data_IF_432465360566
#
_entry.id   IF_432465360566
#
_cell.length_a   1.000
_cell.length_b   1.000
_cell.length_c   1.000
_cell.angle_alpha   90.00
_cell.angle_beta   90.00
_cell.angle_gamma   90.00
#
_symmetry.space_group_name_H-M   'P 1'
#
loop_
_entity.id
_entity.type
_entity.pdbx_description
1 polymer ?
#
# COMPACT_ATOMS: atom_id res chain seq x y z
N UNK A 1 7.71 27.79 -42.92
CA UNK A 1 8.30 27.67 -42.03
C UNK A 1 7.44 27.04 -41.02
N UNK A 2 7.53 25.73 -40.82
CA UNK A 2 7.14 25.32 -39.68
C UNK A 2 7.12 25.21 -38.67
N UNK A 3 6.14 25.64 -37.17
CA UNK A 3 6.52 26.03 -36.01
C UNK A 3 7.16 24.66 -35.50
N UNK A 4 8.15 24.92 -34.68
CA UNK A 4 8.49 23.79 -33.92
C UNK A 4 7.15 23.00 -32.67
N UNK A 5 6.80 21.60 -32.97
CA UNK A 5 6.01 21.32 -31.93
C UNK A 5 6.87 21.38 -31.04
N UNK A 6 6.19 21.96 -29.93
CA UNK A 6 6.61 21.48 -28.74
C UNK A 6 6.65 20.30 -28.00
N UNK A 7 7.26 19.83 -27.99
CA UNK A 7 6.63 18.12 -27.47
C UNK A 7 6.67 17.77 -26.15
N UNK A 8 5.43 18.73 -25.13
CA UNK A 8 5.77 18.91 -23.59
C UNK A 8 5.20 17.26 -22.96
N UNK A 9 6.20 16.79 -22.65
CA UNK A 9 6.43 15.41 -22.01
C UNK A 9 5.19 15.86 -20.89
N UNK A 10 4.49 15.40 -20.31
CA UNK A 10 3.42 15.55 -19.35
C UNK A 10 4.43 15.25 -17.83
N UNK A 11 3.78 16.35 -17.36
CA UNK A 11 4.47 16.40 -15.97
C UNK A 11 4.53 15.27 -15.18
N UNK A 12 5.17 14.81 -14.00
CA UNK A 12 4.84 13.91 -13.74
C UNK A 12 4.03 13.83 -12.49
N UNK A 13 3.12 12.83 -12.33
CA UNK A 13 2.47 12.83 -11.28
C UNK A 13 3.10 12.52 -10.04
N UNK A 14 2.36 13.20 -9.18
CA UNK A 14 2.51 13.01 -7.60
C UNK A 14 2.08 12.15 -7.27
N UNK A 15 2.39 11.16 -6.12
CA UNK A 15 1.70 10.13 -5.59
C UNK A 15 1.78 10.59 -4.23
N UNK A 16 0.86 10.05 -3.35
CA UNK A 16 0.99 10.51 -1.73
C UNK A 16 0.41 9.10 -1.23
N UNK A 17 0.92 8.63 -0.89
CA UNK A 17 0.76 7.66 0.01
C UNK A 17 0.73 8.39 1.76
N UNK A 18 -0.28 7.98 2.29
CA UNK A 18 -0.77 8.86 4.19
C UNK A 18 -1.49 8.35 4.82
N UNK A 19 -1.28 8.61 6.14
CA UNK A 19 -1.89 7.86 6.90
C UNK A 19 -1.90 8.99 8.09
N UNK A 20 -2.69 9.01 9.16
CA UNK A 20 -2.99 9.29 10.45
C UNK A 20 -3.81 8.44 11.76
N UNK A 21 -2.77 7.98 12.89
CA UNK A 21 -4.15 8.05 13.58
C UNK A 21 -4.76 9.19 14.71
N UNK A 22 -5.99 9.27 14.43
CA UNK A 22 -6.28 10.27 15.38
C UNK A 22 -7.86 10.05 15.76
N UNK A 23 -8.51 10.34 16.31
CA UNK A 23 -10.00 10.55 17.05
C UNK A 23 -10.91 11.33 15.62
N UNK A 24 -11.53 10.42 15.07
CA UNK A 24 -12.31 11.33 13.70
C UNK A 24 -13.88 11.03 14.38
N UNK A 25 -14.12 12.13 14.06
CA UNK A 25 -15.66 12.57 13.95
C UNK A 25 -16.78 11.87 13.37
N UNK A 26 -17.20 12.51 12.53
CA UNK A 26 -18.37 12.18 11.48
C UNK A 26 -17.89 12.20 10.55
N UNK A 27 -17.37 10.69 9.99
CA UNK A 27 -16.31 9.99 9.17
C UNK A 27 -17.39 9.80 7.76
N UNK A 28 -19.15 10.49 7.58
CA UNK A 28 -19.70 10.36 6.87
C UNK A 28 -19.67 11.47 6.19
N UNK A 29 -19.62 12.48 6.73
CA UNK A 29 -19.41 14.23 6.47
C UNK A 29 -18.26 14.48 5.67
N UNK A 30 -17.12 13.72 6.40
CA UNK A 30 -15.85 13.69 5.98
C UNK A 30 -15.52 13.54 4.65
N UNK A 31 -15.99 12.15 4.07
CA UNK A 31 -16.36 11.58 3.24
C UNK A 31 -16.81 12.12 1.87
N UNK A 32 -17.79 13.05 2.05
CA UNK A 32 -18.06 13.56 1.54
C UNK A 32 -17.38 15.12 0.89
N UNK A 33 -16.93 15.56 1.81
CA UNK A 33 -16.24 16.83 1.80
C UNK A 33 -14.57 16.33 0.78
N UNK A 34 -13.79 15.19 1.60
CA UNK A 34 -13.39 14.74 0.74
C UNK A 34 -12.97 14.18 -0.69
N UNK A 35 -14.14 13.33 -0.97
CA UNK A 35 -14.66 13.28 -2.01
C UNK A 35 -14.90 14.38 -3.34
N UNK A 36 -15.56 15.53 -2.98
CA UNK A 36 -15.63 16.47 -3.40
C UNK A 36 -14.41 17.23 -4.04
N UNK A 37 -13.52 17.54 -3.01
CA UNK A 37 -11.97 17.99 -3.30
C UNK A 37 -11.71 17.20 -4.17
N UNK A 38 -11.06 15.94 -3.72
CA UNK A 38 -10.32 14.91 -4.94
C UNK A 38 -10.58 15.26 -6.40
N UNK A 39 -12.29 15.06 -6.86
CA UNK A 39 -12.99 15.27 -7.82
C UNK A 39 -12.72 16.42 -8.32
N UNK A 40 -12.76 17.74 -7.61
CA UNK A 40 -11.88 19.56 -8.07
C UNK A 40 -11.19 19.56 -8.55
N UNK A 41 -9.90 18.63 -7.95
CA UNK A 41 -8.71 18.29 -8.34
C UNK A 41 -8.11 17.36 -8.87
N UNK A 42 -8.80 16.96 -9.56
CA UNK A 42 -8.25 15.72 -10.48
C UNK A 42 -7.61 14.42 -9.96
N UNK A 43 -7.86 14.74 -8.06
CA UNK A 43 -7.00 13.22 -7.77
C UNK A 43 -7.77 12.28 -8.00
N UNK A 44 -7.06 10.79 -8.00
CA UNK A 44 -7.55 9.83 -8.09
C UNK A 44 -6.93 9.26 -6.83
N UNK A 45 -7.30 7.90 -6.51
CA UNK A 45 -6.46 6.77 -5.35
C UNK A 45 -7.94 6.28 -4.16
N UNK A 46 -7.42 5.90 -2.88
CA UNK A 46 -8.16 5.52 -2.47
C UNK A 46 -7.73 6.53 -0.91
N UNK A 47 -8.66 6.62 -0.06
CA UNK A 47 -8.29 6.70 1.09
C UNK A 47 -9.97 6.20 1.97
N UNK A 48 -9.40 5.46 3.27
CA UNK A 48 -9.75 5.08 4.36
C UNK A 48 -10.41 5.93 5.16
N UNK A 49 -11.32 5.87 5.62
CA UNK A 49 -12.04 6.75 7.29
C UNK A 49 -12.41 5.92 8.06
N UNK A 50 -11.81 5.80 9.37
CA UNK A 50 -12.67 5.09 10.50
C UNK A 50 -12.44 5.82 11.91
N UNK A 51 -13.38 5.55 12.78
CA UNK A 51 -13.32 6.38 14.48
C UNK A 51 -11.55 6.77 14.60
N UNK A 52 -10.62 5.30 14.50
CA UNK A 52 -9.66 5.60 14.67
C UNK A 52 -8.25 6.74 13.80
N UNK A 53 -8.85 7.28 12.69
CA UNK A 53 -8.14 8.06 11.89
C UNK A 53 -8.68 7.59 9.86
N UNK A 54 -7.44 7.96 9.31
CA UNK A 54 -7.45 8.26 8.27
C UNK A 54 -6.14 7.72 7.78
N UNK A 55 -6.50 6.93 6.57
CA UNK A 55 -5.51 6.09 5.55
C UNK A 55 -5.56 5.89 4.18
N UNK A 56 -4.54 6.28 3.56
CA UNK A 56 -4.66 5.73 1.94
C UNK A 56 -3.55 6.21 1.32
N UNK A 57 -3.74 6.26 -0.38
CA UNK A 57 -3.23 6.48 -1.30
C UNK A 57 -3.38 7.16 -2.53
N UNK A 58 -2.91 8.41 -2.90
CA UNK A 58 -3.62 8.98 -4.26
C UNK A 58 -2.32 9.77 -4.69
N UNK A 59 -3.05 9.66 -6.30
CA UNK A 59 -2.30 10.50 -7.00
C UNK A 59 -3.28 11.81 -8.05
N UNK A 60 -2.60 12.64 -8.10
CA UNK A 60 -2.80 13.81 -9.11
C UNK A 60 -1.68 14.76 -9.53
N UNK A 61 -1.94 15.68 -9.81
CA UNK A 61 -0.80 16.85 -10.03
C UNK A 61 -0.38 17.26 -8.76
N UNK A 62 0.63 17.91 -8.65
CA UNK A 62 1.23 18.44 -7.45
C UNK A 62 0.55 19.43 -6.79
N UNK A 63 -0.13 20.68 -7.64
CA UNK A 63 -1.02 20.97 -7.13
C UNK A 63 -2.41 20.65 -6.01
N UNK A 64 -2.66 19.51 -7.08
CA UNK A 64 -4.04 18.70 -6.89
C UNK A 64 -3.88 17.85 -5.47
N UNK A 65 -2.31 17.71 -5.26
CA UNK A 65 -2.27 16.90 -4.23
C UNK A 65 -2.02 18.02 -2.80
N UNK A 66 -1.44 18.96 -2.93
CA UNK A 66 -1.20 19.38 -1.87
C UNK A 66 -2.65 20.23 -1.63
N UNK A 67 -3.43 20.45 -2.78
CA UNK A 67 -5.01 20.78 -1.72
C UNK A 67 -5.83 20.25 -1.56
N UNK A 68 -5.56 18.70 -1.55
CA UNK A 68 -6.26 17.59 -0.59
C UNK A 68 -5.60 17.38 0.52
N UNK A 69 -4.38 17.58 0.49
CA UNK A 69 -3.29 17.35 2.07
C UNK A 69 -3.59 18.33 2.84
N UNK A 70 -3.68 19.83 2.07
CA UNK A 70 -4.09 21.02 2.78
C UNK A 70 -5.94 20.49 3.84
N UNK A 71 -6.71 20.33 2.81
CA UNK A 71 -7.94 20.05 3.10
C UNK A 71 -8.00 18.86 4.62
N UNK A 72 -6.99 17.44 4.54
CA UNK A 72 -7.30 16.68 5.39
C UNK A 72 -6.23 17.17 6.91
N UNK A 73 -5.59 17.99 6.67
CA UNK A 73 -4.69 18.40 7.62
C UNK A 73 -5.26 19.83 8.43
N UNK A 74 -6.05 19.95 8.01
CA UNK A 74 -7.37 20.97 8.41
C UNK A 74 -8.59 20.35 9.10
N UNK A 75 -8.41 18.78 9.24
CA UNK A 75 -9.22 17.90 9.83
C UNK A 75 -8.96 18.20 11.33
N UNK A 76 -9.24 18.25 12.75
CA UNK A 76 -8.88 18.41 13.97
C UNK A 76 -8.02 16.97 14.47
N UNK A 77 -6.62 16.62 14.67
CA UNK A 77 -6.27 15.62 15.04
C UNK A 77 -5.33 15.03 13.49
N UNK A 78 -5.71 15.71 12.42
CA UNK A 78 -4.80 15.53 11.06
C UNK A 78 -3.42 16.65 11.10
N UNK A 79 -2.76 17.23 11.86
CA UNK A 79 -2.52 17.98 11.44
C UNK A 79 -0.73 18.09 10.84
N UNK A 80 -0.39 16.50 11.71
CA UNK A 80 0.89 15.72 11.84
C UNK A 80 0.64 15.04 10.63
N UNK A 81 0.01 15.28 9.69
CA UNK A 81 -0.29 13.79 9.11
C UNK A 81 1.01 12.96 8.29
N UNK A 82 1.19 11.84 8.46
CA UNK A 82 2.30 11.03 7.77
C UNK A 82 1.85 11.10 6.44
N UNK A 83 2.97 11.62 5.51
CA UNK A 83 3.15 11.45 4.26
C UNK A 83 4.09 11.14 3.51
N UNK A 84 4.23 10.55 2.61
CA UNK A 84 5.40 9.67 1.50
C UNK A 84 5.28 10.50 0.45
N UNK A 85 5.94 11.04 -0.60
CA UNK A 85 5.67 11.33 -1.89
C UNK A 85 6.35 10.88 -2.38
N UNK A 86 6.24 10.44 -4.06
CA UNK A 86 6.69 9.60 -4.99
C UNK A 86 5.85 10.37 -5.81
N UNK A 87 6.74 9.63 -6.97
CA UNK A 87 6.37 10.14 -8.73
C UNK A 87 5.53 9.00 -9.57
N UNK A 88 5.04 9.30 -10.15
CA UNK A 88 4.28 8.54 -11.35
C UNK A 88 4.38 8.95 -12.75
N UNK A 89 4.74 8.24 -13.88
CA UNK A 89 5.03 8.90 -15.26
C UNK A 89 3.35 8.57 -15.64
N UNK A 90 2.25 7.72 -15.41
CA UNK A 90 1.26 7.67 -15.29
C UNK A 90 0.07 7.46 -14.49
N UNK A 91 -1.30 8.00 -14.62
CA UNK A 91 -1.79 8.00 -13.57
C UNK A 91 -2.04 6.57 -12.87
N UNK A 92 -1.44 6.42 -11.21
CA UNK A 92 -1.31 4.62 -10.95
C UNK A 92 -3.11 4.25 -10.65
N UNK A 93 -4.15 5.18 -10.40
CA UNK A 93 -5.72 4.94 -10.09
C UNK A 93 -6.39 4.85 -10.99
N UNK A 94 -7.83 4.17 -11.44
CA UNK A 94 -8.89 4.12 -12.50
C UNK A 94 -9.58 5.42 -11.78
N UNK A 95 -9.94 5.61 -10.66
CA UNK A 95 -10.61 5.97 -9.95
C UNK A 95 -11.09 6.98 -8.37
N UNK A 96 -11.10 7.68 -7.91
CA UNK A 96 -11.48 7.68 -6.86
C UNK A 96 -11.97 6.96 -6.20
N UNK A 97 -12.01 6.67 -4.82
CA UNK A 97 -12.48 6.03 -3.45
C UNK A 97 -12.51 6.78 -2.19
N UNK A 98 -13.64 7.52 -1.42
CA UNK A 98 -13.26 7.42 -0.25
C UNK A 98 -14.32 6.72 0.52
N UNK A 99 -13.78 5.80 1.36
CA UNK A 99 -14.56 4.99 2.08
C UNK A 99 -14.51 4.59 3.54
N UNK A 100 -15.64 4.46 4.47
CA UNK A 100 -15.75 4.34 5.62
C UNK A 100 -15.27 3.06 6.05
N UNK A 101 -14.30 2.90 6.98
CA UNK A 101 -13.87 1.04 7.39
C UNK A 101 -14.46 1.24 9.17
N UNK A 102 -14.52 -0.01 9.65
CA UNK A 102 -14.39 -0.16 10.96
C UNK A 102 -12.41 0.52 11.78
N UNK A 103 -11.43 -0.10 10.64
CA UNK A 103 -10.61 0.25 11.32
C UNK A 103 -9.60 1.14 9.76
N UNK A 104 -9.07 1.82 10.03
CA UNK A 104 -8.18 2.67 8.93
C UNK A 104 -7.17 1.60 8.07
N UNK A 105 -6.30 0.19 9.28
CA UNK A 105 -5.93 -0.72 8.64
C UNK A 105 -6.45 -1.71 9.48
N UNK A 106 -6.78 -2.72 8.88
CA UNK A 106 -7.64 -3.90 9.75
C UNK A 106 -6.55 -4.75 9.88
N UNK A 107 -6.68 -4.60 11.67
CA UNK A 107 -5.65 -6.42 12.64
C UNK A 107 -7.11 -6.72 13.02
N UNK A 108 -8.41 -6.71 13.20
CA UNK A 108 -9.84 -7.01 13.76
C UNK A 108 -9.29 -7.25 15.60
N UNK A 109 -8.88 -6.07 16.05
CA UNK A 109 -8.49 -5.87 17.65
C UNK A 109 -8.92 -4.40 17.74
N UNK A 110 -10.34 -4.19 18.54
CA UNK A 110 -10.53 -2.67 18.24
C UNK A 110 -10.23 -2.41 19.62
N UNK A 111 -9.93 -2.64 20.46
CA UNK A 111 -9.41 -2.14 22.07
C UNK A 111 -7.88 -1.96 21.46
N UNK A 112 -6.72 -1.92 20.97
CA UNK A 112 -5.43 -1.51 20.95
C UNK A 112 -6.07 -0.26 19.79
N UNK A 113 -5.40 0.37 20.77
CA UNK A 113 -4.76 1.94 20.59
C UNK A 113 -3.81 2.64 20.41
N UNK A 114 -2.93 2.51 18.82
CA UNK A 114 -1.95 3.07 18.84
C UNK A 114 -1.58 4.20 19.29
N UNK A 115 -2.30 5.22 19.47
CA UNK A 115 -1.61 6.50 20.06
C UNK A 115 -1.44 6.17 21.44
N UNK A 116 -1.84 5.45 22.31
CA UNK A 116 -1.39 4.97 24.09
C UNK A 116 -0.32 4.03 24.15
N UNK A 117 0.08 3.64 23.08
CA UNK A 117 0.89 2.33 23.12
C UNK A 117 1.60 1.89 22.06
N UNK A 118 1.84 2.44 21.21
CA UNK A 118 2.74 2.32 20.08
C UNK A 118 3.88 1.82 20.74
N UNK A 119 4.59 1.15 20.09
CA UNK A 119 6.19 0.81 20.13
C UNK A 119 7.23 1.95 20.03
N UNK A 120 8.72 2.20 20.32
CA UNK A 120 9.60 2.66 20.02
C UNK A 120 10.26 2.83 18.53
N UNK A 121 9.70 3.93 18.46
CA UNK A 121 10.05 4.31 16.52
C UNK A 121 11.74 4.17 16.05
N UNK A 122 12.29 3.30 15.32
CA UNK A 122 13.45 3.85 14.74
C UNK A 122 13.80 4.43 13.62
N UNK A 123 14.36 5.40 13.63
CA UNK A 123 15.07 5.80 12.25
C UNK A 123 15.72 4.75 11.26
N UNK A 124 15.43 5.15 9.66
CA UNK A 124 15.96 4.00 8.55
C UNK A 124 17.52 4.48 8.86
N UNK A 125 18.14 5.26 9.48
CA UNK A 125 19.87 5.26 9.53
C UNK A 125 20.00 4.18 10.85
N UNK A 126 19.30 3.51 11.78
CA UNK A 126 19.70 3.34 12.74
C UNK A 126 19.42 2.09 13.36
N UNK A 127 18.18 1.43 11.77
CA UNK A 127 17.40 1.03 11.58
C UNK A 127 17.98 -0.83 11.57
N UNK A 128 19.41 -0.72 10.31
CA UNK A 128 20.55 -1.85 10.74
C UNK A 128 21.18 -1.99 11.70
N UNK A 129 21.69 -1.27 12.87
CA UNK A 129 22.07 -1.83 13.88
C UNK A 129 21.52 -2.61 14.66
N UNK A 130 20.01 -2.10 14.90
CA UNK A 130 18.75 -2.55 15.59
C UNK A 130 18.72 -4.19 15.32
N UNK A 131 18.19 -4.81 14.05
CA UNK A 131 18.11 -5.58 13.01
C UNK A 131 19.36 -6.61 13.25
N UNK A 132 20.50 -6.61 12.95
CA UNK A 132 21.37 -6.86 13.13
C UNK A 132 21.52 -7.37 14.97
N UNK A 133 21.16 -6.66 15.89
CA UNK A 133 21.69 -7.52 16.97
C UNK A 133 20.84 -8.59 17.53
N UNK A 134 22.22 -9.66 17.74
CA UNK A 134 21.39 -10.85 17.65
C UNK A 134 20.08 -11.37 18.64
N UNK A 135 20.05 -10.13 19.60
CA UNK A 135 18.97 -10.14 20.73
C UNK A 135 17.39 -9.79 20.05
N UNK A 136 17.52 -9.18 18.87
CA UNK A 136 16.51 -8.99 18.28
C UNK A 136 15.45 -9.69 17.35
N UNK A 137 14.37 -9.74 17.51
CA UNK A 137 14.10 -10.53 16.63
C UNK A 137 13.28 -9.90 15.41
N UNK A 138 13.39 -9.95 14.43
CA UNK A 138 12.73 -9.28 13.19
C UNK A 138 11.29 -9.56 12.49
N UNK A 139 10.05 -9.30 12.96
CA UNK A 139 8.76 -9.63 12.04
C UNK A 139 8.54 -8.67 11.00
N UNK A 140 8.17 -9.06 9.98
CA UNK A 140 7.33 -8.38 8.74
C UNK A 140 6.22 -8.17 8.82
N UNK A 141 5.09 -7.56 9.18
CA UNK A 141 4.42 -7.60 9.29
C UNK A 141 2.95 -7.17 8.20
N UNK A 142 3.88 -7.68 7.14
CA UNK A 142 2.97 -7.66 5.45
C UNK A 142 2.33 -8.45 5.31
N UNK A 143 1.63 -8.80 4.50
CA UNK A 143 0.92 -10.29 3.98
C UNK A 143 2.44 -10.84 3.07
N UNK A 144 2.15 -12.50 2.88
CA UNK A 144 3.03 -13.13 1.99
C UNK A 144 3.21 -13.02 0.93
N UNK A 145 2.50 -11.95 -0.21
CA UNK A 145 2.59 -11.88 -1.87
C UNK A 145 3.59 -10.88 -1.39
N UNK A 146 3.54 -10.00 -0.61
CA UNK A 146 4.60 -8.33 -0.38
C UNK A 146 5.49 -8.70 -0.12
N UNK A 147 5.59 -10.02 1.04
CA UNK A 147 6.88 -10.44 1.37
C UNK A 147 7.67 -11.34 0.34
N UNK A 148 7.10 -11.48 -0.43
CA UNK A 148 7.49 -12.76 -1.53
C UNK A 148 8.25 -11.48 -2.84
N UNK A 149 7.96 -10.06 -2.72
CA UNK A 149 8.57 -9.14 -3.48
C UNK A 149 9.64 -8.80 -2.67
N UNK A 150 10.34 -8.84 -1.71
CA UNK A 150 11.25 -8.45 -1.31
C UNK A 150 10.58 -8.30 0.37
N UNK A 151 11.84 -8.32 1.13
CA UNK A 151 11.74 -8.29 2.67
C UNK A 151 12.92 -8.46 3.08
N UNK A 152 13.38 -7.42 4.28
CA UNK A 152 15.05 -7.51 5.20
C UNK A 152 15.53 -8.81 5.74
N UNK A 153 16.51 -9.12 5.56
CA UNK A 153 17.98 -10.10 5.67
C UNK A 153 17.74 -10.81 7.21
N UNK A 154 17.01 -11.93 7.19
CA UNK A 154 16.57 -12.96 8.41
C UNK A 154 15.47 -12.06 9.09
N UNK A 155 14.75 -11.41 8.42
CA UNK A 155 13.32 -11.32 9.33
C UNK A 155 12.58 -12.10 8.89
N UNK A 156 11.60 -12.60 9.59
CA UNK A 156 10.48 -13.60 9.80
C UNK A 156 9.39 -13.37 9.24
N UNK A 157 8.93 -14.18 8.17
CA UNK A 157 7.82 -14.23 7.52
C UNK A 157 7.01 -14.32 8.39
N UNK A 158 5.69 -13.92 8.68
CA UNK A 158 4.01 -14.85 9.80
C UNK A 158 3.57 -15.36 8.57
N UNK A 159 3.81 -15.18 7.26
CA UNK A 159 3.02 -16.32 5.86
C UNK A 159 1.27 -16.12 6.00
N UNK A 160 1.06 -14.74 6.83
CA UNK A 160 -0.63 -14.37 6.75
C UNK A 160 -0.99 -13.83 5.53
N UNK A 161 -2.37 -14.07 4.82
CA UNK A 161 -2.73 -13.70 3.75
C UNK A 161 -3.06 -12.40 4.26
N UNK A 162 -3.37 -12.12 5.35
CA UNK A 162 -4.22 -10.51 6.02
C UNK A 162 -3.77 -10.12 7.03
N UNK A 163 -3.68 -8.94 7.21
CA UNK A 163 -3.05 -8.40 8.44
C UNK A 163 -4.05 -8.74 9.49
N UNK A 164 -5.14 -8.99 9.69
CA UNK A 164 -6.05 -9.67 10.60
C UNK A 164 -6.00 -10.83 11.37
N UNK A 165 -4.30 -11.47 10.05
CA UNK A 165 -4.52 -12.88 10.89
C UNK A 165 -3.28 -13.12 11.70
N UNK A 166 -2.58 -12.01 11.71
CA UNK A 166 -1.72 -11.27 12.71
C UNK A 166 -1.46 -12.02 13.44
N UNK A 167 -2.50 -11.50 14.64
CA UNK A 167 -2.55 -11.40 16.47
C UNK A 167 -2.51 -13.11 16.87
N UNK A 168 -3.06 -14.01 15.91
CA UNK A 168 -3.72 -15.54 15.87
C UNK A 168 -2.07 -16.32 15.99
N UNK A 169 -1.40 -15.62 14.55
CA UNK A 169 -0.14 -16.11 14.43
C UNK A 169 0.88 -15.69 15.52
N UNK A 170 0.71 -14.86 16.05
CA UNK A 170 1.77 -14.04 17.41
C UNK A 170 1.26 -14.97 18.63
N UNK A 171 0.52 -15.04 18.96
CA UNK A 171 0.05 -15.72 19.97
C UNK A 171 0.21 -17.37 19.84
N UNK A 172 0.19 -17.96 18.63
CA UNK A 172 0.98 -19.38 18.42
C UNK A 172 2.11 -19.52 18.26
N UNK A 173 2.74 -18.59 18.02
CA UNK A 173 3.99 -18.61 17.68
C UNK A 173 5.20 -17.76 18.70
N UNK A 174 4.66 -17.13 19.87
CA UNK A 174 5.44 -16.01 20.72
C UNK A 174 6.40 -16.79 21.04
N UNK A 175 6.23 -17.92 22.49
CA UNK A 175 7.36 -18.37 23.15
C UNK A 175 8.96 -18.87 22.10
N UNK A 176 8.44 -19.54 20.92
CA UNK A 176 9.38 -19.22 20.10
C UNK A 176 9.75 -18.27 19.39
N UNK A 177 9.49 -17.23 19.53
CA UNK A 177 9.82 -16.34 18.53
C UNK A 177 11.20 -15.44 19.69
N UNK A 178 10.04 -15.42 20.51
CA UNK A 178 10.79 -14.25 21.84
C UNK A 178 12.02 -15.49 22.88
N UNK A 179 11.88 -17.17 22.66
CA UNK A 179 13.22 -17.60 23.03
C UNK A 179 14.85 -17.01 23.01
N UNK A 180 15.75 -16.95 23.83
CA UNK A 180 16.50 -15.82 23.59
C UNK A 180 16.40 -14.45 23.14
N UNK A 181 15.51 -13.99 22.90
CA UNK A 181 15.45 -12.74 22.26
C UNK A 181 14.31 -11.64 23.50
N UNK A 182 15.22 -10.33 23.55
CA UNK A 182 14.66 -9.40 24.80
C UNK A 182 14.20 -8.08 23.59
N UNK A 183 14.35 -8.35 21.89
CA UNK A 183 13.77 -7.11 21.37
C UNK A 183 13.61 -7.65 20.24
N UNK A 184 11.65 -7.33 20.13
CA UNK A 184 10.88 -7.70 18.70
C UNK A 184 11.04 -6.19 18.02
N UNK A 185 11.49 -6.38 16.97
CA UNK A 185 11.52 -4.86 15.37
C UNK A 185 10.80 -5.33 14.54
N UNK A 186 9.39 -4.52 14.47
CA UNK A 186 8.92 -4.69 13.42
C UNK A 186 8.72 -3.69 11.72
N UNK A 187 8.70 -3.92 11.10
CA UNK A 187 8.12 -3.06 9.71
C UNK A 187 7.26 -3.39 8.72
N UNK A 188 6.27 -2.81 8.07
CA UNK A 188 5.46 -2.61 6.64
C UNK A 188 6.11 -1.32 5.85
N UNK A 189 5.05 -1.43 5.18
CA UNK A 189 5.59 -0.65 3.81
C UNK A 189 5.86 0.28 4.59
N UNK A 190 4.54 0.98 4.91
CA UNK A 190 4.78 2.87 5.25
C UNK A 190 4.72 3.13 6.46
N UNK A 191 4.56 2.03 7.83
CA UNK A 191 4.43 2.10 9.07
C UNK A 191 3.22 1.74 10.06
N UNK A 192 1.94 2.27 9.22
CA UNK A 192 0.91 2.11 9.94
C UNK A 192 0.13 0.35 10.23
N UNK A 193 0.69 -0.81 9.86
CA UNK A 193 0.37 -1.91 10.21
C UNK A 193 1.42 -1.66 11.67
N UNK A 194 2.38 -1.53 11.60
CA UNK A 194 3.88 -1.35 12.91
C UNK A 194 3.31 -0.54 13.76
N UNK A 195 2.60 0.64 13.99
CA UNK A 195 2.14 1.31 14.85
C UNK A 195 1.09 0.53 15.74
N UNK A 196 0.07 -0.33 14.98
CA UNK A 196 -1.09 -0.91 15.48
C UNK A 196 -0.61 -2.47 16.46
N UNK A 197 0.24 -2.94 15.69
CA UNK A 197 0.93 -4.87 15.64
C UNK A 197 1.83 -4.10 17.24
N UNK A 198 2.67 -3.20 17.10
CA UNK A 198 3.13 -2.79 18.24
C UNK A 198 2.54 -2.82 19.47
N UNK A 199 1.63 -1.77 19.61
CA UNK A 199 0.87 -1.71 20.37
C UNK A 199 -0.10 -3.18 21.10
N UNK A 200 -0.53 -3.65 20.21
CA UNK A 200 -0.73 -4.87 19.91
C UNK A 200 0.61 -6.49 21.07
N UNK A 201 1.46 -6.06 20.64
CA UNK A 201 2.35 -7.07 21.18
C UNK A 201 3.03 -6.37 22.55
N UNK A 202 2.55 -4.74 23.28
CA UNK A 202 2.98 -4.33 24.21
C UNK A 202 1.73 -4.91 24.76
N UNK A 203 0.35 -4.95 24.88
CA UNK A 203 -0.35 -5.75 25.06
C UNK A 203 -0.68 -7.12 25.64
N UNK A 204 0.03 -7.73 25.21
CA UNK A 204 0.43 -8.98 25.21
C UNK A 204 1.77 -9.53 25.82
N UNK A 205 2.23 -8.36 26.58
CA UNK A 205 3.39 -8.02 27.21
C UNK A 205 4.40 -8.45 27.14
N UNK A 206 4.84 -7.79 25.78
CA UNK A 206 6.20 -7.89 25.38
C UNK A 206 6.55 -6.34 25.14
N UNK A 207 8.04 -6.15 26.11
CA UNK A 207 8.26 -4.60 26.77
C UNK A 207 9.15 -3.91 25.50
N UNK A 208 10.11 -4.67 25.57
CA UNK A 208 10.68 -4.22 23.99
C UNK A 208 10.22 -4.37 22.41
N UNK A 209 9.70 -3.42 22.30
CA UNK A 209 8.97 -3.43 21.37
C UNK A 209 9.33 -2.07 20.32
N UNK A 210 10.08 -2.39 19.11
CA UNK A 210 10.03 -1.47 18.06
C UNK A 210 10.04 -1.64 16.80
N UNK A 211 9.98 -0.45 15.88
CA UNK A 211 9.23 -0.21 14.70
C UNK A 211 10.13 0.87 13.68
N UNK A 212 10.13 0.18 12.37
CA UNK A 212 10.98 1.31 11.38
C UNK A 212 10.12 2.54 10.84
N UNK A 213 10.53 3.52 11.45
CA UNK A 213 9.72 4.93 10.84
C UNK A 213 9.54 5.29 9.81
N UNK A 214 8.32 5.09 9.26
CA UNK A 214 8.46 5.58 8.02
C UNK A 214 7.88 4.59 7.29
N UNK A 215 8.40 3.68 7.80
CA UNK A 215 8.17 2.06 6.96
C UNK A 215 9.39 1.87 6.05
N UNK A 216 9.30 0.59 5.02
CA UNK A 216 9.79 0.50 4.07
C UNK A 216 10.33 1.39 3.17
N UNK A 217 9.13 2.06 2.76
CA UNK A 217 9.19 3.08 1.52
C UNK A 217 10.55 4.13 2.32
N UNK A 218 9.98 4.63 3.35
CA UNK A 218 11.33 5.78 3.62
C UNK A 218 12.48 5.28 4.52
N UNK A 219 12.79 3.96 4.08
CA UNK A 219 14.09 3.17 4.48
C UNK A 219 14.57 3.32 2.73
N UNK A 220 14.18 2.88 2.13
CA UNK A 220 14.16 2.73 0.39
C UNK A 220 14.65 4.12 0.07
N UNK A 221 14.35 5.24 0.76
CA UNK A 221 14.47 6.56 0.10
C UNK A 221 15.85 7.14 1.00
N UNK A 222 15.99 6.81 2.23
CA UNK A 222 16.77 6.96 3.24
C UNK A 222 18.25 6.72 3.10
N UNK A 223 18.08 5.69 2.80
CA UNK A 223 19.12 4.74 3.14
C UNK A 223 19.87 4.41 1.24
N UNK A 224 21.22 4.52 1.71
CA UNK A 224 22.29 4.28 -0.05
C UNK A 224 21.56 2.62 0.20
N UNK A 225 21.93 2.05 -1.25
CA UNK A 225 21.75 1.00 -1.52
C UNK A 225 23.11 -0.21 -1.08
N UNK A 226 23.95 0.43 -0.93
CA UNK A 226 25.15 -0.42 -0.42
C UNK A 226 25.11 -0.80 1.18
N UNK A 227 24.32 0.26 1.55
CA UNK A 227 24.39 0.24 3.06
C UNK A 227 23.13 -0.84 3.85
N UNK A 228 22.20 -0.81 2.47
CA UNK A 228 20.64 -1.99 2.67
C UNK A 228 21.63 -2.98 2.69
N UNK A 229 20.68 -3.78 4.06
CA UNK A 229 19.68 -4.69 4.15
C UNK A 229 18.51 -5.08 4.08
N UNK A 230 18.16 -4.41 3.22
CA UNK A 230 16.85 -4.80 2.09
C UNK A 230 16.95 -5.67 0.94
N UNK A 231 16.39 -6.72 0.57
CA UNK A 231 16.48 -7.26 -0.33
C UNK A 231 15.26 -7.08 -1.17
N UNK A 232 15.29 -7.45 -2.71
CA UNK A 232 14.30 -7.22 -3.50
C UNK A 232 13.69 -6.00 -3.47
N UNK A 233 12.12 -6.03 -4.06
CA UNK A 233 11.49 -4.81 -4.06
C UNK A 233 10.56 -3.98 -3.05
N UNK A 234 9.89 -3.33 -2.84
CA UNK A 234 8.70 -3.16 -1.68
C UNK A 234 7.32 -3.37 -2.93
N UNK A 235 6.14 -4.11 -2.17
CA UNK A 235 5.39 -4.19 -2.79
C UNK A 235 4.34 -2.47 -2.49
N UNK A 236 3.92 -2.01 -3.41
CA UNK A 236 2.99 -1.09 -2.94
C UNK A 236 1.41 -1.04 -3.69
N UNK A 237 0.58 -0.35 -3.31
CA UNK A 237 -0.92 -0.63 -3.38
C UNK A 237 -1.24 0.30 -4.93
N UNK A 238 -0.23 0.55 -5.96
CA UNK A 238 -0.96 1.27 -7.15
C UNK A 238 -0.18 0.12 -8.14
N UNK A 239 -0.46 0.67 -9.42
CA UNK A 239 -0.11 0.71 -10.70
C UNK A 239 1.09 0.09 -10.75
N UNK A 240 2.20 0.63 -9.95
CA UNK A 240 3.83 0.69 -10.32
C UNK A 240 3.98 -0.36 -9.64
N UNK A 241 2.96 -1.35 -8.61
CA UNK A 241 3.28 -2.85 -8.07
C UNK A 241 4.62 -2.72 -7.52
N UNK A 242 5.57 -2.04 -7.61
CA UNK A 242 6.61 -2.16 -6.45
C UNK A 242 7.92 -1.02 -6.82
N UNK A 243 8.65 -0.83 -6.02
CA UNK A 243 9.24 0.43 -6.08
C UNK A 243 10.98 -0.16 -5.23
N UNK A 244 11.90 0.39 -5.94
CA UNK A 244 13.05 0.04 -5.42
C UNK A 244 13.81 1.32 -4.84
N UNK A 245 15.06 1.09 -4.32
CA UNK A 245 15.58 2.52 -3.80
C UNK A 245 15.42 3.89 -4.51
N UNK A 246 15.63 4.79 -3.63
CA UNK A 246 14.85 6.15 -4.24
C UNK A 246 13.51 6.23 -4.87
N UNK A 247 12.42 5.18 -3.93
CA UNK A 247 11.37 4.77 -4.64
C UNK A 247 11.16 4.72 -6.39
N UNK A 248 12.10 4.45 -6.76
CA UNK A 248 12.18 4.11 -8.61
C UNK A 248 11.38 3.09 -8.82
N UNK A 249 10.46 3.07 -10.00
CA UNK A 249 9.78 1.64 -10.06
C UNK A 249 10.47 0.38 -10.14
N UNK A 250 9.85 0.12 -9.80
CA UNK A 250 10.17 -1.84 -9.90
C UNK A 250 10.12 -2.62 -11.33
N UNK A 251 10.46 -3.60 -11.29
CA UNK A 251 10.22 -5.19 -12.08
C UNK A 251 9.28 -5.19 -12.33
N UNK A 252 8.44 -5.81 -11.04
CA UNK A 252 7.66 -6.56 -10.84
C UNK A 252 5.93 -6.05 -11.74
N UNK A 253 5.42 -6.48 -12.28
CA UNK A 253 3.96 -6.45 -12.96
C UNK A 253 2.67 -7.05 -11.74
N UNK A 254 1.93 -6.81 -12.07
CA UNK A 254 0.64 -6.99 -11.43
C UNK A 254 -0.45 -8.16 -12.38
N UNK A 255 -0.81 -9.23 -11.40
CA UNK A 255 -1.68 -10.32 -12.88
C UNK A 255 -3.30 -9.67 -12.19
N UNK A 256 -3.43 -9.25 -13.84
CA UNK A 256 -4.65 -8.80 -13.98
C UNK A 256 -6.29 -10.12 -13.02
N UNK A 257 -5.63 -11.02 -13.04
CA UNK A 257 -6.96 -11.98 -12.39
C UNK A 257 -6.98 -12.31 -11.18
N UNK A 258 -5.57 -11.88 -10.09
CA UNK A 258 -5.20 -12.55 -8.95
C UNK A 258 -5.45 -11.07 -8.38
N UNK A 259 -4.41 -10.15 -8.64
CA UNK A 259 -3.87 -9.14 -7.99
C UNK A 259 -2.79 -9.21 -7.32
N UNK A 260 -1.82 -10.38 -7.27
CA UNK A 260 -0.73 -10.71 -7.05
C UNK A 260 0.40 -10.00 -7.76
N UNK A 261 1.52 -9.93 -7.48
CA UNK A 261 2.89 -9.61 -7.95
C UNK A 261 3.07 -10.62 -8.84
N UNK A 262 3.32 -10.27 -9.96
CA UNK A 262 4.13 -11.12 -11.24
C UNK A 262 5.74 -10.61 -11.34
N UNK A 263 7.12 -11.36 -11.22
CA UNK A 263 8.37 -10.78 -11.29
C UNK A 263 8.51 -11.44 -12.94
N UNK A 264 9.59 -10.92 -13.27
CA UNK A 264 10.14 -11.29 -15.03
C UNK A 264 10.21 -12.57 -14.83
N UNK A 265 10.57 -13.31 -14.02
CA UNK A 265 10.43 -14.98 -14.28
C UNK A 265 9.07 -15.21 -14.11
N UNK A 266 8.41 -15.14 -13.40
CA UNK A 266 7.32 -15.60 -13.63
C UNK A 266 6.79 -15.30 -14.95
N UNK A 267 6.89 -14.06 -15.18
CA UNK A 267 6.21 -13.54 -16.86
C UNK A 267 6.80 -14.59 -18.24
N UNK A 268 8.02 -15.21 -17.85
CA UNK A 268 8.36 -16.73 -18.31
C UNK A 268 7.76 -17.82 -18.30
N UNK A 269 6.78 -18.39 -17.38
CA UNK A 269 6.28 -19.45 -16.99
C UNK A 269 4.91 -19.59 -17.51
N UNK A 270 5.26 -21.14 -17.92
CA UNK A 270 3.91 -21.58 -19.08
C UNK A 270 3.02 -21.46 -18.07
N UNK A 271 2.79 -21.06 -17.06
CA UNK A 271 1.15 -20.69 -16.18
C UNK A 271 0.83 -18.95 -16.25
N UNK A 272 1.40 -18.69 -16.81
CA UNK A 272 1.93 -16.70 -17.24
C UNK A 272 0.48 -16.55 -18.82
N UNK A 273 -0.21 -15.84 -18.48
CA UNK A 273 -1.72 -15.66 -19.54
C UNK A 273 -1.20 -13.86 -19.05
N UNK A 274 -1.09 -13.09 -19.94
CA UNK A 274 -1.45 -11.91 -19.60
C UNK A 274 -2.97 -11.67 -19.86
N UNK A 275 -3.77 -11.03 -18.32
CA UNK A 275 -4.96 -10.29 -17.87
C UNK A 275 -5.74 -11.53 -17.65
N UNK A 276 -4.96 -13.07 -17.72
CA UNK A 276 -5.79 -14.43 -17.24
C UNK A 276 -5.35 -14.96 -16.37
N UNK A 277 -4.09 -15.37 -16.00
CA UNK A 277 -3.68 -16.07 -15.15
C UNK A 277 -1.91 -15.73 -14.97
N UNK A 278 -1.58 -16.07 -13.24
CA UNK A 278 -0.18 -16.04 -13.19
C UNK A 278 0.16 -17.69 -12.22
N UNK A 279 1.61 -17.89 -11.96
CA UNK A 279 1.85 -19.32 -10.99
C UNK A 279 1.10 -19.52 -9.95
N UNK A 280 0.65 -18.13 -9.02
CA UNK A 280 0.20 -17.87 -7.90
C UNK A 280 -1.01 -18.51 -8.22
N UNK A 281 -2.54 -18.24 -9.22
CA UNK A 281 -3.67 -18.24 -9.43
C UNK A 281 -3.46 -19.64 -10.45
N UNK A 282 -2.75 -19.93 -10.72
CA UNK A 282 -3.11 -20.84 -12.54
C UNK A 282 -3.80 -21.99 -12.06
N UNK A 283 -3.47 -22.72 -11.00
CA UNK A 283 -3.85 -23.92 -10.78
C UNK A 283 -4.94 -24.02 -9.95
N UNK A 284 -5.36 -22.73 -9.06
CA UNK A 284 -7.00 -22.25 -8.36
C UNK A 284 -7.92 -21.62 -9.77
N UNK A 285 -8.31 -21.73 -10.79
CA UNK A 285 -8.86 -21.28 -11.48
C UNK A 285 -9.46 -22.40 -12.44
N UNK A 286 -10.54 -22.16 -12.61
CA UNK A 286 -11.38 -22.76 -13.73
C UNK A 286 -11.52 -22.28 -14.95
N UNK A 287 -11.93 -23.70 -15.95
CA UNK A 287 -11.39 -22.59 -17.58
C UNK A 287 -12.73 -21.55 -18.08
N UNK A 288 -13.92 -22.15 -17.41
CA UNK A 288 -14.53 -21.11 -17.46
C UNK A 288 -14.42 -19.34 -17.16
N UNK A 289 -13.76 -19.72 -15.52
CA UNK A 289 -13.13 -18.18 -15.22
C UNK A 289 -12.07 -17.87 -15.90
N UNK A 290 -11.29 -18.58 -16.58
CA UNK A 290 -9.97 -18.00 -17.65
C UNK A 290 -10.46 -17.75 -18.87
N UNK A 291 -11.61 -18.29 -19.50
CA UNK A 291 -12.38 -17.54 -20.76
C UNK A 291 -13.14 -16.33 -20.61
N UNK A 292 -13.54 -15.71 -19.53
CA UNK A 292 -13.96 -14.97 -18.77
C UNK A 292 -13.29 -13.88 -18.72
N UNK A 293 -11.88 -14.28 -17.98
CA UNK A 293 -10.61 -13.18 -17.89
C UNK A 293 -10.19 -12.69 -19.35
N UNK A 294 -10.21 -13.85 -20.47
CA UNK A 294 -9.34 -13.59 -22.20
C UNK A 294 -10.54 -12.83 -22.79
N UNK A 295 -11.60 -12.84 -22.27
CA UNK A 295 -12.57 -12.14 -23.05
C UNK A 295 -13.02 -10.64 -22.45
N UNK A 296 -12.86 -10.02 -20.89
CA UNK A 296 -12.29 -9.30 -20.53
C UNK A 296 -10.83 -8.32 -20.71
N UNK A 297 -9.97 -9.06 -20.84
CA UNK A 297 -9.00 -8.78 -21.67
C UNK A 297 -8.50 -8.21 -22.99
N UNK A 298 -9.11 -9.03 -24.12
CA UNK A 298 -9.36 -8.53 -25.19
C UNK A 298 -10.89 -7.37 -25.08
N UNK A 299 -11.56 -7.35 -24.46
CA UNK A 299 -12.54 -5.82 -24.18
C UNK A 299 -11.94 -4.76 -24.35
N UNK A 300 -10.57 -4.75 -23.41
CA UNK A 300 -9.67 -3.67 -22.69
C UNK A 300 -8.74 -3.50 -23.61
N UNK A 301 -8.59 -4.54 -24.53
CA UNK A 301 -7.38 -3.95 -25.60
C UNK A 301 -8.37 -3.62 -26.87
N UNK A 302 -9.09 -3.54 -27.03
CA UNK A 302 -10.04 -3.23 -28.08
C UNK A 302 -10.68 -1.94 -27.66
N UNK A 303 -10.77 -1.51 -26.59
CA UNK A 303 -11.52 -0.40 -26.47
C UNK A 303 -9.90 0.77 -26.07
N UNK A 304 -8.31 0.68 -25.70
CA UNK A 304 -7.30 1.17 -25.59
C UNK A 304 -7.12 1.17 -27.19
N UNK A 305 -7.19 0.57 -28.47
CA UNK A 305 -7.01 0.66 -29.59
C UNK A 305 -7.92 1.83 -30.03
N UNK A 306 -8.74 1.84 -29.66
CA UNK A 306 -10.13 2.84 -30.33
C UNK A 306 -9.87 3.65 -29.23
N UNK A 307 -8.96 4.08 -28.74
CA UNK A 307 -8.62 5.21 -27.63
C UNK A 307 -9.86 5.67 -26.57
N UNK A 308 -10.23 4.38 -26.46
CA UNK A 308 -11.12 4.41 -25.02
C UNK A 308 -10.72 3.94 -24.03
N UNK A 309 -11.39 4.88 -22.75
CA UNK A 309 -11.10 4.11 -21.13
C UNK A 309 -12.41 3.03 -21.42
N UNK A 310 -11.55 1.58 -20.67
CA UNK A 310 -12.40 0.79 -20.35
C UNK A 310 -12.78 -0.02 -18.87
N UNK A 311 -11.13 0.23 -18.12
CA UNK A 311 -11.18 0.38 -16.89
C UNK A 311 -11.95 1.32 -16.34
N UNK A 312 -12.25 1.73 -15.41
CA UNK A 312 -12.77 3.23 -14.69
C UNK A 312 -13.42 4.27 -15.29
N UNK A 313 -13.96 3.99 -16.65
CA UNK A 313 -14.67 4.77 -17.32
C UNK A 313 -16.14 5.59 -16.54
N UNK A 314 -16.31 6.33 -16.91
CA UNK A 314 -17.52 7.09 -15.75
C UNK A 314 -18.39 7.02 -16.89
N UNK A 315 -19.38 5.91 -17.04
CA UNK A 315 -20.73 5.75 -17.60
C UNK A 315 -21.46 6.80 -17.84
N UNK A 316 -21.90 7.75 -19.16
CA UNK A 316 -22.89 8.55 -18.38
C UNK A 316 -24.62 8.39 -17.92
N UNK A 317 -24.98 8.58 -16.75
CA UNK A 317 -25.92 8.64 -16.18
C UNK A 317 -27.27 7.85 -17.53
N UNK A 318 -27.55 6.85 -17.90
CA UNK A 318 -28.93 6.95 -18.21
C UNK A 318 -30.04 7.66 -17.95
N UNK A 319 -30.46 8.43 -18.91
CA UNK A 319 -31.60 9.33 -18.22
C UNK A 319 -32.75 8.20 -17.73
N UNK A 320 -33.73 8.24 -17.05
CA UNK A 320 -34.83 7.94 -16.43
C UNK A 320 -35.54 7.51 -17.62
N UNK A 321 -36.17 6.52 -18.51
CA UNK A 321 -36.91 6.14 -19.47
C UNK A 321 -38.23 6.77 -18.44
N UNK A 322 -38.75 7.75 -19.20
CA UNK A 322 -40.39 8.07 -18.84
C UNK A 322 -41.66 6.78 -18.78
N UNK A 323 -42.00 6.93 -17.55
CA UNK A 323 -43.45 5.56 -17.33
C UNK A 323 -44.51 6.28 -18.11
#
# INVERSE_FOLDING_TARGET
MQAPRLCTQPLPLCVAALYQFCPLGDCAALREVLTRVCRLQGVRGTLLLAREGINGTIAGSQPGIDAVLEQIRAIPGCAQLEVKLSSATTMPFHRMKVRIRPEIVTMGQPDIDPLLSAGTYVVPHDWNALIADPATVVIDTRNDFEVAVGTFAGAVDPQTRSFSDFPAWFRAHRDALLDGKTKVAMFCTGGIRCEKSTAFLRAEGVSEVYHLKGGILKYLDDVAPADSLWRGECFVFDQRVAVGHGLAPGTHSQCHACGTPVSPQDLQSAQYEDGVSCPACHATRTDEQRAAYRERHRQEALATAQGRVHVGAVLPVRPASPR
#
